data_IF_771574909511
#
_entry.id   IF_771574909511
#
_cell.length_a   1.000
_cell.length_b   1.000
_cell.length_c   1.000
_cell.angle_alpha   90.00
_cell.angle_beta   90.00
_cell.angle_gamma   90.00
#
_symmetry.space_group_name_H-M   'P 1'
#
loop_
_entity.id
_entity.type
_entity.pdbx_description
1 polymer ?
#
# COMPACT_ATOMS: atom_id res chain seq x y z
N UNK A 1 -5.93 -26.71 -0.58
CA UNK A 1 -6.77 -25.54 -0.05
C UNK A 1 -6.72 -24.15 -1.18
N UNK A 2 -7.76 -23.83 -1.83
CA UNK A 2 -7.80 -23.09 -2.85
C UNK A 2 -7.39 -21.78 -1.80
N UNK A 3 -6.50 -20.86 -2.00
CA UNK A 3 -6.33 -19.33 -1.88
C UNK A 3 -7.44 -18.54 -1.99
N UNK A 4 -8.41 -19.03 -3.42
CA UNK A 4 -9.41 -18.48 -4.03
C UNK A 4 -10.71 -18.24 -3.12
N UNK A 5 -10.85 -19.40 -2.60
CA UNK A 5 -11.78 -19.35 -1.62
C UNK A 5 -11.76 -18.96 -0.43
N UNK A 6 -10.77 -19.01 -0.39
CA UNK A 6 -9.88 -17.94 1.30
C UNK A 6 -10.30 -16.52 0.86
N UNK A 7 -9.52 -16.43 0.00
CA UNK A 7 -9.96 -14.63 -0.63
C UNK A 7 -11.26 -13.96 -0.77
N UNK A 8 -11.89 -14.79 -1.70
CA UNK A 8 -13.44 -14.65 -1.40
C UNK A 8 -14.21 -14.63 0.06
N UNK A 9 -13.89 -15.30 0.72
CA UNK A 9 -14.41 -15.63 2.30
C UNK A 9 -13.84 -14.26 2.98
N UNK A 10 -12.68 -13.59 2.69
CA UNK A 10 -12.04 -12.90 3.33
C UNK A 10 -12.96 -11.14 2.66
N UNK A 11 -13.16 -11.13 1.30
CA UNK A 11 -14.03 -10.34 1.16
C UNK A 11 -15.47 -10.47 1.75
N UNK A 12 -15.72 -11.15 1.50
CA UNK A 12 -17.13 -11.31 1.99
C UNK A 12 -17.25 -10.70 3.40
N UNK A 13 -16.21 -11.20 4.77
CA UNK A 13 -15.75 -11.02 5.65
C UNK A 13 -15.92 -9.55 6.07
N UNK A 14 -15.14 -9.24 5.15
CA UNK A 14 -15.27 -7.32 5.11
C UNK A 14 -15.89 -7.15 5.22
N UNK A 15 -16.26 -7.00 3.76
CA UNK A 15 -17.60 -6.32 3.56
C UNK A 15 -18.65 -6.24 4.81
N UNK A 16 -19.11 -7.40 5.47
CA UNK A 16 -20.10 -7.76 6.48
C UNK A 16 -19.82 -6.90 7.52
N UNK A 17 -18.48 -6.81 8.14
CA UNK A 17 -17.77 -5.95 9.06
C UNK A 17 -17.81 -4.17 9.12
N UNK A 18 -17.67 -4.17 7.49
CA UNK A 18 -18.32 -2.73 6.71
C UNK A 18 -19.51 -2.31 7.03
N UNK A 19 -20.51 -3.23 6.85
CA UNK A 19 -21.70 -2.92 6.61
C UNK A 19 -22.37 -2.74 8.05
N UNK A 20 -21.71 -3.67 9.43
CA UNK A 20 -22.10 -3.32 10.75
C UNK A 20 -20.95 -2.34 11.42
N UNK A 21 -20.43 -1.51 10.65
CA UNK A 21 -20.02 -0.56 11.35
C UNK A 21 -18.70 -1.18 12.34
N UNK A 22 -17.71 -2.27 12.42
CA UNK A 22 -17.29 -2.86 13.46
C UNK A 22 -15.74 -2.45 12.71
N UNK A 23 -14.90 -2.83 13.14
CA UNK A 23 -13.75 -3.23 12.89
C UNK A 23 -13.29 -4.33 13.16
N UNK A 24 -12.56 -4.93 12.49
CA UNK A 24 -11.89 -6.21 12.73
C UNK A 24 -10.54 -6.69 12.40
N UNK A 25 -10.10 -7.08 13.33
CA UNK A 25 -8.88 -7.82 13.04
C UNK A 25 -8.31 -8.60 11.91
N UNK A 26 -7.44 -7.98 11.30
CA UNK A 26 -6.97 -8.54 10.04
C UNK A 26 -5.36 -8.76 9.64
N UNK A 27 -4.68 -9.79 9.32
CA UNK A 27 -3.38 -9.54 9.29
C UNK A 27 -2.74 -8.64 8.37
N UNK A 28 -1.41 -7.97 8.06
CA UNK A 28 -0.96 -6.89 7.40
C UNK A 28 -1.29 -7.46 5.72
N UNK A 29 -1.10 -8.95 5.33
CA UNK A 29 -0.99 -9.50 3.94
C UNK A 29 -2.76 -9.09 3.95
N UNK A 30 -3.71 -9.55 4.95
CA UNK A 30 -5.01 -9.69 4.25
C UNK A 30 -5.49 -8.08 4.08
N UNK A 31 -4.93 -7.11 5.12
CA UNK A 31 -5.21 -5.69 4.45
C UNK A 31 -4.36 -5.38 2.84
N UNK A 32 -3.31 -6.05 2.59
CA UNK A 32 -2.81 -5.64 1.65
C UNK A 32 -3.60 -6.00 0.44
N UNK A 33 -4.12 -7.15 0.43
CA UNK A 33 -5.08 -7.95 -0.55
C UNK A 33 -6.30 -6.96 -0.59
N UNK A 34 -6.74 -6.63 0.27
CA UNK A 34 -8.25 -6.24 0.37
C UNK A 34 -7.73 -4.74 -0.61
N UNK A 35 -6.93 -4.13 0.05
CA UNK A 35 -6.68 -3.12 -0.58
C UNK A 35 -6.24 -2.86 -1.79
N UNK A 36 -5.85 -3.98 -2.60
CA UNK A 36 -5.35 -4.38 -3.95
C UNK A 36 -6.69 -4.50 -4.69
N UNK A 37 -7.45 -5.18 -4.03
CA UNK A 37 -8.37 -5.75 -4.71
C UNK A 37 -9.59 -4.87 -5.08
N UNK A 38 -9.93 -3.58 -3.79
CA UNK A 38 -10.77 -2.48 -3.93
C UNK A 38 -10.18 -1.25 -5.20
N UNK A 39 -8.68 -1.20 -5.01
CA UNK A 39 -7.81 -0.57 -6.33
C UNK A 39 -7.96 -0.94 -7.04
N UNK A 40 -8.22 -2.36 -7.68
CA UNK A 40 -8.39 -3.22 -9.11
C UNK A 40 -9.88 -2.94 -9.55
N UNK A 41 -10.74 -2.44 -8.72
CA UNK A 41 -12.14 -2.44 -8.81
C UNK A 41 -12.71 -0.48 -9.19
N UNK A 42 -11.27 0.00 -8.81
CA UNK A 42 -11.64 1.63 -8.81
C UNK A 42 -11.82 2.37 -7.96
N UNK A 43 -11.76 1.72 -6.77
CA UNK A 43 -12.69 2.14 -5.68
C UNK A 43 -11.09 2.64 -4.65
N UNK A 44 -10.79 4.01 -5.00
CA UNK A 44 -9.80 4.04 -4.10
C UNK A 44 -10.14 4.96 -3.33
N UNK A 45 -10.85 5.23 -2.76
CA UNK A 45 -11.58 5.76 -1.10
C UNK A 45 -11.34 4.04 -0.50
N UNK A 46 -11.72 3.55 -1.12
CA UNK A 46 -11.68 2.26 0.36
C UNK A 46 -11.00 1.36 0.64
N UNK A 47 -9.80 1.51 -0.73
CA UNK A 47 -8.45 0.72 -0.70
C UNK A 47 -7.43 1.92 0.44
N UNK A 48 -7.83 3.42 0.37
CA UNK A 48 -7.13 4.03 0.87
C UNK A 48 -7.74 4.15 2.48
N UNK A 49 -8.66 3.60 2.74
CA UNK A 49 -9.14 3.21 4.17
C UNK A 49 -8.67 2.11 4.48
N UNK A 50 -8.79 1.41 3.71
CA UNK A 50 -7.67 -0.20 4.24
C UNK A 50 -6.63 -0.12 4.36
N UNK A 51 -5.45 0.58 3.54
CA UNK A 51 -3.88 1.04 4.18
C UNK A 51 -3.86 1.75 5.26
N UNK A 52 -5.14 2.97 5.69
CA UNK A 52 -4.96 3.37 6.44
C UNK A 52 -5.27 2.23 7.45
N UNK A 53 -6.05 1.81 7.89
CA UNK A 53 -6.72 0.93 8.86
C UNK A 53 -5.25 -0.39 9.22
N UNK A 54 -5.04 -0.63 8.18
CA UNK A 54 -3.89 -1.59 8.24
C UNK A 54 -2.65 -1.29 9.01
N UNK A 55 -2.08 0.21 8.30
CA UNK A 55 -1.12 0.81 9.26
C UNK A 55 -1.35 1.02 10.34
N UNK A 56 -2.28 1.34 10.84
CA UNK A 56 -2.62 1.42 12.51
C UNK A 56 -2.51 0.40 13.01
N UNK A 57 -2.90 -1.24 12.63
CA UNK A 57 -2.47 -2.44 13.16
C UNK A 57 -1.10 -3.02 12.97
N UNK A 58 -0.39 -2.67 11.70
CA UNK A 58 0.88 -2.88 11.36
C UNK A 58 1.77 -1.96 10.87
N UNK A 59 2.03 -1.00 11.99
CA UNK A 59 3.03 0.19 11.54
C UNK A 59 4.03 -0.44 10.64
N UNK A 60 4.97 -1.29 10.83
CA UNK A 60 5.58 -1.92 10.33
C UNK A 60 5.70 -2.97 9.44
N UNK A 61 4.62 -3.03 8.35
CA UNK A 61 4.46 -3.72 7.64
C UNK A 61 4.90 -2.75 6.09
N UNK A 62 6.08 -3.58 5.19
CA UNK A 62 6.57 -2.99 4.03
C UNK A 62 5.66 -3.08 3.58
N UNK A 63 4.52 -3.91 3.06
CA UNK A 63 3.94 -4.05 2.01
C UNK A 63 2.80 -2.90 1.96
N UNK A 64 2.61 -2.89 3.34
CA UNK A 64 1.48 -1.75 3.58
C UNK A 64 1.95 -0.31 2.92
N UNK A 65 3.44 -0.43 3.94
CA UNK A 65 4.22 1.03 3.79
C UNK A 65 4.15 1.38 1.93
N UNK A 66 4.30 0.54 0.98
CA UNK A 66 4.73 0.96 -0.03
C UNK A 66 3.78 0.59 -0.85
N UNK A 67 2.03 0.49 -0.87
CA UNK A 67 0.86 0.57 -1.15
C UNK A 67 0.62 1.88 -0.68
N UNK A 68 0.57 2.92 0.51
CA UNK A 68 0.66 3.69 0.76
C UNK A 68 1.65 5.08 0.08
N UNK A 69 2.73 4.40 0.05
CA UNK A 69 3.46 5.39 -1.10
C UNK A 69 3.13 5.63 -2.30
N UNK A 70 2.54 4.68 -2.68
CA UNK A 70 1.79 4.09 -4.28
C UNK A 70 0.85 5.62 -4.41
N UNK A 71 -0.30 5.35 -3.57
CA UNK A 71 -1.18 6.35 -3.34
C UNK A 71 -0.39 7.79 -3.29
N UNK A 72 0.69 7.76 -2.40
CA UNK A 72 1.22 9.39 -2.34
C UNK A 72 1.57 9.97 -3.76
N UNK A 73 2.08 9.14 -4.37
CA UNK A 73 2.25 9.19 -6.34
C UNK A 73 1.55 9.53 -6.82
N UNK A 74 0.30 8.57 -6.71
CA UNK A 74 -0.66 8.82 -7.58
C UNK A 74 -1.34 9.99 -7.70
N UNK A 75 -1.06 10.68 -6.47
CA UNK A 75 -1.64 12.03 -5.76
C UNK A 75 -0.49 13.23 -6.07
N UNK A 76 0.22 12.99 -6.72
CA UNK A 76 1.61 14.17 -7.32
C UNK A 76 2.15 14.41 -5.93
N UNK A 77 2.24 13.44 -4.70
CA UNK A 77 2.84 14.25 -3.39
C UNK A 77 4.17 13.12 -3.48
N UNK A 78 5.14 13.49 -4.17
CA UNK A 78 5.90 13.44 -4.47
C UNK A 78 7.34 13.54 -3.68
N UNK A 79 7.25 14.46 -2.96
CA UNK A 79 8.32 14.74 -2.33
C UNK A 79 7.77 13.75 -0.92
N UNK A 80 6.29 14.16 -0.23
CA UNK A 80 6.37 12.89 1.07
C UNK A 80 6.44 11.54 0.60
N UNK A 81 6.11 11.21 -0.90
CA UNK A 81 6.41 9.69 -1.32
C UNK A 81 7.62 9.55 -0.89
N UNK A 82 8.82 10.40 -1.40
CA UNK A 82 9.73 9.70 -1.38
C UNK A 82 10.56 9.96 0.01
N UNK A 83 10.19 10.71 1.38
CA UNK A 83 10.68 10.79 2.92
C UNK A 83 9.39 9.44 3.09
N UNK A 84 8.63 8.95 2.45
CA UNK A 84 7.96 8.00 3.69
C UNK A 84 8.66 6.98 2.67
N UNK A 85 8.95 6.53 1.47
CA UNK A 85 9.63 5.39 0.93
C UNK A 85 11.25 5.39 1.38
N UNK A 86 11.55 6.17 1.91
CA UNK A 86 12.97 6.25 2.59
C UNK A 86 12.69 5.82 3.96
N UNK A 87 11.46 5.70 4.45
CA UNK A 87 11.92 5.16 5.98
C UNK A 87 11.57 3.49 5.57
N UNK A 88 11.33 2.91 4.67
CA UNK A 88 11.13 1.42 4.49
C UNK A 88 12.46 0.97 4.52
N UNK A 89 12.85 -0.42 5.13
CA UNK A 89 13.73 -1.10 5.39
C UNK A 89 13.65 -1.86 3.81
N UNK A 90 15.10 -1.48 2.80
CA UNK A 90 15.17 -2.88 1.47
C UNK A 90 15.09 -4.42 1.86
N UNK A 91 14.76 -5.03 1.53
CA UNK A 91 14.69 -6.41 1.68
C UNK A 91 15.43 -7.23 0.47
N UNK A 92 15.46 -6.41 -0.20
CA UNK A 92 15.59 -6.59 -1.80
C UNK A 92 14.23 -6.53 -2.72
N UNK A 93 13.86 -6.10 -2.23
CA UNK A 93 12.05 -5.83 -2.75
C UNK A 93 12.95 -4.95 -4.13
N UNK A 94 12.48 -5.15 -5.45
CA UNK A 94 12.91 -4.72 -6.14
C UNK A 94 12.20 -3.28 -6.79
N UNK A 95 10.68 -3.09 -6.18
CA UNK A 95 9.41 -2.30 -6.16
C UNK A 95 9.87 -0.75 -5.56
N UNK A 96 10.46 -1.03 -4.48
CA UNK A 96 10.93 0.06 -2.97
C UNK A 96 11.90 1.30 -4.37
N UNK A 97 13.33 0.51 -4.60
CA UNK A 97 13.91 1.36 -5.34
C UNK A 97 13.36 2.00 -6.69
N UNK A 98 12.54 1.37 -7.18
CA UNK A 98 11.81 1.95 -8.34
C UNK A 98 10.89 2.94 -8.41
N UNK A 99 10.17 2.94 -6.94
CA UNK A 99 9.27 3.90 -6.09
C UNK A 99 10.05 4.94 -6.31
N UNK A 100 10.92 5.27 -5.48
CA UNK A 100 12.10 6.03 -5.16
C UNK A 100 12.43 6.39 -6.23
N UNK A 101 13.17 6.39 -7.32
CA UNK A 101 13.49 6.86 -8.69
C UNK A 101 12.54 7.73 -9.23
N UNK A 102 11.49 6.68 -9.20
CA UNK A 102 9.83 7.43 -9.70
C UNK A 102 9.68 8.55 -9.29
N UNK A 103 9.61 8.57 -7.57
CA UNK A 103 9.62 10.28 -7.10
C UNK A 103 10.65 11.09 -7.40
N UNK A 104 11.90 10.63 -7.37
CA UNK A 104 13.40 11.88 -7.40
C UNK A 104 12.98 12.54 -8.60
N UNK A 105 12.53 11.93 -9.77
CA UNK A 105 12.44 12.07 -11.59
C UNK A 105 11.27 13.09 -11.61
N UNK A 106 10.23 12.83 -11.45
CA UNK A 106 9.13 13.88 -10.76
C UNK A 106 9.58 15.21 -10.42
N UNK A 107 10.29 14.83 -9.11
CA UNK A 107 10.87 16.00 -8.78
C UNK A 107 12.05 16.70 -9.16
N UNK A 108 12.49 15.87 -10.48
CA UNK A 108 13.63 16.66 -10.96
C UNK A 108 14.91 16.63 -10.03
N UNK A 109 14.86 15.66 -9.32
CA UNK A 109 16.04 15.54 -8.36
C UNK A 109 17.30 14.08 -9.31
N UNK A 110 17.15 13.95 -10.04
CA UNK A 110 18.49 13.80 -11.15
C UNK A 110 19.16 12.99 -10.98
N UNK A 111 20.63 13.76 -10.21
CA UNK A 111 21.22 13.41 -9.35
C UNK A 111 21.01 12.02 -8.17
N UNK A 112 20.33 12.46 -7.50
CA UNK A 112 20.07 11.34 -6.37
C UNK A 112 19.13 10.08 -7.25
N UNK A 113 18.30 10.07 -7.93
CA UNK A 113 17.98 9.06 -9.22
C UNK A 113 18.74 8.20 -9.59
N UNK A 114 20.15 8.73 -9.79
CA UNK A 114 21.33 8.24 -10.48
C UNK A 114 21.62 7.45 -9.38
N UNK A 115 21.90 7.75 -7.97
CA UNK A 115 22.60 7.32 -7.05
C UNK A 115 21.97 5.83 -6.99
N UNK A 116 20.56 5.62 -7.06
CA UNK A 116 19.59 4.56 -6.78
C UNK A 116 20.05 3.26 -8.20
N UNK A 117 20.24 3.75 -9.62
CA UNK A 117 20.36 2.62 -10.26
C UNK A 117 21.75 2.20 -10.31
#
# INVERSE_FOLDING_TARGET
MDDELNMDALIKKYEQMRALGKTMYLDADEFAFLAQYYGELGDYKEAGLIIEEGLKMHPGSSELMLQYAKKLIYLEQYEEAYHYLSRIANEGDLELPLLKIESLLHLERYDEAAKII
#
